data_IF_196000105103
#
_entry.id   IF_196000105103
#
_cell.length_a   1.000
_cell.length_b   1.000
_cell.length_c   1.000
_cell.angle_alpha   90.00
_cell.angle_beta   90.00
_cell.angle_gamma   90.00
#
_symmetry.space_group_name_H-M   'P 1'
#
loop_
_entity.id
_entity.type
_entity.pdbx_description
1 polymer ?
#
# COMPACT_ATOMS: atom_id res chain seq x y z
N UNK A 1 12.63 16.26 10.77
CA UNK A 1 13.39 17.44 10.55
C UNK A 1 14.28 17.54 9.64
N UNK A 2 14.72 18.30 8.75
CA UNK A 2 16.00 18.56 8.02
C UNK A 2 17.54 17.87 7.84
N UNK A 3 17.56 17.90 9.41
CA UNK A 3 18.80 17.15 10.07
C UNK A 3 18.38 15.61 9.97
N UNK A 4 17.58 15.09 10.16
CA UNK A 4 16.66 13.85 10.28
C UNK A 4 16.87 13.05 8.47
N UNK A 5 16.08 14.07 7.98
CA UNK A 5 16.50 13.61 6.48
C UNK A 5 17.86 14.00 5.64
N UNK A 6 18.70 14.65 6.28
CA UNK A 6 20.09 14.26 6.62
C UNK A 6 20.80 12.94 6.96
N UNK A 7 20.26 12.29 7.43
CA UNK A 7 20.89 11.29 8.51
C UNK A 7 20.22 10.25 7.88
N UNK A 8 18.97 10.21 7.10
CA UNK A 8 18.18 9.30 6.37
C UNK A 8 18.89 9.10 5.17
N UNK A 9 19.21 10.23 4.61
CA UNK A 9 19.63 10.25 2.84
C UNK A 9 21.10 9.37 2.67
N UNK A 10 22.01 9.95 3.95
CA UNK A 10 23.24 9.53 4.20
C UNK A 10 23.37 7.65 4.37
N UNK A 11 22.29 7.56 5.47
CA UNK A 11 22.22 6.14 5.68
C UNK A 11 22.00 5.20 4.25
N UNK A 12 20.87 5.70 3.40
CA UNK A 12 20.36 5.13 2.01
C UNK A 12 21.99 4.72 1.31
N UNK A 13 22.73 6.19 1.18
CA UNK A 13 23.66 5.89 0.47
C UNK A 13 24.92 4.92 1.00
N UNK A 14 25.09 5.08 2.36
CA UNK A 14 25.73 3.94 2.45
C UNK A 14 25.59 2.60 2.24
N UNK A 15 24.19 2.48 2.66
CA UNK A 15 23.56 0.93 2.12
C UNK A 15 23.83 0.55 0.81
N UNK A 16 23.44 1.87 0.21
CA UNK A 16 23.26 1.46 -1.36
C UNK A 16 24.72 0.75 -2.26
N UNK A 17 25.87 1.07 -1.57
CA UNK A 17 27.33 0.87 -1.78
C UNK A 17 27.44 -0.30 -1.16
N UNK A 18 26.65 -0.98 -0.66
CA UNK A 18 27.27 -2.49 0.40
C UNK A 18 27.01 -3.37 -1.00
N UNK A 19 27.74 -4.41 -0.69
CA UNK A 19 27.37 -5.95 -2.01
C UNK A 19 26.30 -6.17 -1.09
N UNK A 20 25.40 -7.41 -1.90
CA UNK A 20 24.11 -8.18 -1.45
C UNK A 20 24.37 -9.07 -0.18
N UNK A 21 25.63 -9.22 -0.25
CA UNK A 21 26.32 -10.52 1.34
C UNK A 21 26.42 -9.64 2.13
N UNK A 22 26.93 -8.30 2.11
CA UNK A 22 27.06 -7.28 3.26
C UNK A 22 25.60 -6.93 3.82
N UNK A 23 24.79 -6.93 2.72
CA UNK A 23 23.57 -6.28 3.39
C UNK A 23 22.26 -7.21 3.99
N UNK A 24 22.93 -8.97 3.64
CA UNK A 24 22.15 -9.82 4.22
C UNK A 24 22.77 -9.91 5.66
N UNK A 25 24.40 -9.17 5.99
CA UNK A 25 24.76 -9.45 7.56
C UNK A 25 24.24 -8.41 8.41
N UNK A 26 23.82 -6.99 7.64
CA UNK A 26 23.13 -5.93 8.57
C UNK A 26 22.14 -6.49 8.88
N UNK A 27 21.24 -6.70 8.00
CA UNK A 27 19.75 -6.83 8.09
C UNK A 27 19.73 -8.55 8.75
N UNK A 28 20.30 -9.37 9.01
CA UNK A 28 19.92 -10.66 9.57
C UNK A 28 18.63 -10.84 9.33
N UNK A 29 18.66 -12.07 10.44
CA UNK A 29 17.06 -13.22 9.77
C UNK A 29 15.46 -11.76 10.84
N UNK A 30 15.40 -11.00 11.19
CA UNK A 30 14.49 -10.00 11.21
C UNK A 30 14.59 -8.48 10.86
N UNK A 31 15.31 -8.51 10.01
CA UNK A 31 15.06 -7.07 9.19
C UNK A 31 14.05 -7.17 8.03
N UNK A 32 13.46 -6.01 7.52
CA UNK A 32 12.39 -5.64 6.69
C UNK A 32 13.04 -5.92 5.60
N UNK A 33 13.20 -6.32 4.80
CA UNK A 33 13.36 -7.27 3.62
C UNK A 33 13.34 -5.60 2.49
N UNK A 34 12.30 -5.48 2.76
CA UNK A 34 12.43 -4.58 1.09
C UNK A 34 12.55 -3.13 1.86
N UNK A 35 12.77 -3.00 2.70
CA UNK A 35 13.30 -1.34 3.08
C UNK A 35 14.36 -0.64 2.11
N UNK A 36 15.15 -1.48 2.33
CA UNK A 36 16.42 -0.53 1.52
C UNK A 36 17.60 -2.14 0.35
N UNK A 37 16.74 -2.87 0.30
CA UNK A 37 17.55 -3.97 -0.26
C UNK A 37 17.20 -4.96 -0.73
N UNK A 38 16.24 -5.47 -1.01
CA UNK A 38 15.54 -6.56 -1.73
C UNK A 38 14.25 -5.47 -2.62
N UNK A 39 14.57 -6.84 -3.64
CA UNK A 39 12.68 -6.08 -4.74
C UNK A 39 11.74 -7.05 -4.32
N UNK A 40 11.07 -6.46 -3.91
CA UNK A 40 9.83 -6.86 -3.39
C UNK A 40 8.82 -6.74 -4.37
N UNK A 41 9.32 -6.29 -6.24
CA UNK A 41 8.18 -6.56 -7.12
C UNK A 41 7.71 -4.73 -7.68
N UNK A 42 7.23 -4.88 -8.73
CA UNK A 42 6.85 -3.73 -9.23
C UNK A 42 5.87 -2.96 -8.91
N UNK A 43 5.65 -1.64 -8.44
CA UNK A 43 4.48 -1.38 -7.27
C UNK A 43 3.75 -0.59 -8.41
N UNK A 44 4.35 -0.01 -9.91
CA UNK A 44 3.30 0.20 -11.16
C UNK A 44 2.26 -0.63 -11.27
N UNK A 45 2.41 -1.78 -10.75
CA UNK A 45 1.26 -3.18 -11.44
C UNK A 45 0.46 -2.90 -10.00
N UNK A 46 0.55 -2.60 -9.58
CA UNK A 46 -0.48 -2.00 -8.55
C UNK A 46 -1.29 -1.00 -8.47
N UNK A 47 -3.01 -0.93 -8.10
CA UNK A 47 -3.88 0.02 -8.31
C UNK A 47 -4.57 0.06 -6.91
N UNK A 48 -4.23 1.74 -5.94
CA UNK A 48 -4.14 1.82 -4.70
C UNK A 48 -5.56 2.14 -4.41
N UNK A 49 -6.49 2.14 -5.38
CA UNK A 49 -8.33 2.54 -5.52
C UNK A 49 -8.64 3.70 -4.57
N UNK A 50 -8.18 4.58 -4.96
CA UNK A 50 -8.27 5.65 -4.30
C UNK A 50 -9.29 6.76 -5.04
N UNK A 51 -9.42 6.59 -5.84
CA UNK A 51 -10.25 7.41 -6.83
C UNK A 51 -11.32 7.93 -6.32
N UNK A 52 -11.80 9.18 -6.80
CA UNK A 52 -12.85 10.08 -5.97
C UNK A 52 -13.98 9.66 -7.32
N UNK A 53 -13.61 8.87 -8.64
CA UNK A 53 -15.16 8.51 -8.98
C UNK A 53 -16.34 7.51 -8.58
N UNK A 54 -16.24 7.73 -7.11
CA UNK A 54 -17.16 6.89 -6.74
C UNK A 54 -18.63 6.96 -7.13
N UNK A 55 -19.42 6.30 -6.91
CA UNK A 55 -20.56 6.10 -7.44
C UNK A 55 -21.95 5.99 -6.23
N UNK A 56 -22.89 5.70 -6.06
CA UNK A 56 -23.81 6.05 -4.87
C UNK A 56 -23.48 4.32 -3.79
N UNK A 57 -22.83 3.39 -4.94
CA UNK A 57 -22.50 2.05 -3.95
C UNK A 57 -21.05 1.92 -4.09
N UNK A 58 -20.54 1.53 -3.17
CA UNK A 58 -19.24 1.35 -2.77
C UNK A 58 -19.09 0.37 -2.25
N UNK A 59 -18.38 -0.45 -2.34
CA UNK A 59 -17.73 -1.99 -1.82
C UNK A 59 -15.93 -1.43 -1.35
N UNK A 60 -15.57 -1.20 -0.22
CA UNK A 60 -14.52 -0.88 0.63
C UNK A 60 -13.90 -2.11 0.72
N UNK A 61 -12.69 -2.67 0.65
CA UNK A 61 -12.27 -3.62 0.57
C UNK A 61 -11.21 -3.61 1.64
N UNK A 62 -11.04 -3.98 3.08
CA UNK A 62 -9.96 -3.17 4.45
C UNK A 62 -9.36 -4.25 4.34
N UNK A 63 -7.78 -4.45 4.36
CA UNK A 63 -7.04 -5.06 4.65
C UNK A 63 -5.96 -4.71 5.99
N UNK A 64 -5.33 -5.35 6.41
CA UNK A 64 -4.11 -4.91 7.02
C UNK A 64 -3.03 -4.27 6.52
N UNK A 65 -2.80 -4.79 4.87
CA UNK A 65 -2.12 -4.35 4.01
C UNK A 65 -0.54 -5.13 3.52
N UNK A 66 0.18 -4.81 2.82
CA UNK A 66 1.41 -5.60 2.64
C UNK A 66 2.33 -4.38 1.90
N UNK A 67 3.59 -4.44 2.52
CA UNK A 67 4.78 -3.47 1.62
C UNK A 67 5.20 -3.95 0.58
N UNK A 68 4.88 -5.47 0.43
CA UNK A 68 5.81 -6.36 -0.74
C UNK A 68 4.40 -6.26 -1.92
N UNK A 69 5.26 -5.27 -2.65
CA UNK A 69 4.61 -4.85 -4.86
C UNK A 69 3.66 -6.04 -4.47
N UNK A 70 4.90 -6.86 -5.31
CA UNK A 70 4.32 -8.12 -6.10
C UNK A 70 3.36 -8.87 -5.31
N UNK A 71 2.73 -9.03 -3.67
CA UNK A 71 1.99 -9.50 -2.84
C UNK A 71 1.05 -8.41 -3.22
N UNK A 72 1.04 -7.57 -3.40
CA UNK A 72 -0.19 -6.16 -3.55
C UNK A 72 -0.33 -6.45 -4.03
N UNK A 73 -0.34 -6.32 -5.50
CA UNK A 73 -0.73 -6.18 -6.70
C UNK A 73 -1.08 -7.62 -7.27
N UNK A 74 -1.12 -8.66 -6.54
CA UNK A 74 -1.28 -9.98 -7.37
C UNK A 74 -2.33 -10.19 -6.05
N UNK A 75 -1.87 -10.67 -4.98
CA UNK A 75 -3.16 -11.18 -4.04
C UNK A 75 -4.05 -10.28 -3.72
N UNK A 76 -3.76 -9.64 -2.91
CA UNK A 76 -5.05 -8.15 -2.57
C UNK A 76 -5.54 -7.30 -4.17
N UNK A 77 -5.00 -6.75 -4.70
CA UNK A 77 -5.32 -6.15 -6.07
C UNK A 77 -6.41 -7.26 -6.90
N UNK A 78 -5.74 -8.90 -6.75
CA UNK A 78 -6.59 -10.12 -6.99
C UNK A 78 -8.23 -10.07 -6.67
N UNK A 79 -7.98 -10.11 -5.72
CA UNK A 79 -9.17 -10.11 -4.68
C UNK A 79 -10.35 -8.75 -5.12
N UNK A 80 -9.22 -7.34 -5.14
CA UNK A 80 -10.69 -6.67 -5.62
C UNK A 80 -10.68 -6.41 -6.79
N UNK A 81 -9.94 -7.04 -7.70
CA UNK A 81 -10.24 -7.19 -9.26
C UNK A 81 -11.83 -8.30 -9.46
N UNK A 82 -11.84 -9.23 -8.50
CA UNK A 82 -12.64 -10.51 -8.35
C UNK A 82 -14.17 -10.20 -8.19
N UNK A 83 -13.97 -8.99 -6.73
CA UNK A 83 -15.14 -8.23 -6.55
C UNK A 83 -15.36 -7.61 -7.27
N UNK A 84 -14.90 -6.25 -8.25
CA UNK A 84 -15.14 -5.59 -8.94
C UNK A 84 -16.00 -6.27 -10.30
N UNK A 85 -15.43 -7.63 -10.81
CA UNK A 85 -15.98 -8.23 -11.84
C UNK A 85 -17.54 -8.88 -11.51
N UNK A 86 -17.26 -9.79 -10.03
CA UNK A 86 -18.55 -10.07 -9.56
C UNK A 86 -19.89 -8.85 -9.31
N UNK A 87 -19.38 -7.47 -9.25
CA UNK A 87 -20.57 -6.73 -8.66
C UNK A 87 -19.99 -5.23 -9.49
N UNK A 88 -20.35 -5.39 -10.71
CA UNK A 88 -19.97 -4.45 -11.85
C UNK A 88 -21.03 -2.95 -11.26
N UNK A 89 -21.85 -2.96 -10.74
CA UNK A 89 -22.91 -1.42 -10.43
C UNK A 89 -22.22 -0.80 -9.05
N UNK A 90 -20.89 -1.67 -8.58
CA UNK A 90 -20.33 -1.04 -7.40
C UNK A 90 -19.24 -0.41 -7.76
N UNK A 91 -18.59 0.27 -6.94
CA UNK A 91 -17.37 1.05 -7.05
C UNK A 91 -16.22 0.19 -5.69
N UNK A 92 -15.45 -0.49 -6.52
CA UNK A 92 -14.57 -1.35 -5.55
C UNK A 92 -13.15 -0.27 -4.73
N UNK A 93 -13.19 0.32 -4.21
CA UNK A 93 -11.96 1.09 -2.82
C UNK A 93 -11.45 -0.03 -1.88
N UNK A 94 -9.97 0.63 -1.87
CA UNK A 94 -9.46 0.11 -1.06
C UNK A 94 -8.95 0.78 0.09
N UNK A 95 -8.85 0.41 1.47
CA UNK A 95 -8.45 0.96 2.49
C UNK A 95 -7.41 -0.03 3.44
N UNK A 96 -6.35 0.41 3.73
CA UNK A 96 -5.22 -0.53 5.32
C UNK A 96 -5.16 -0.17 6.16
N UNK A 97 -5.40 -1.13 6.77
CA UNK A 97 -5.22 -0.33 8.72
C UNK A 97 -3.81 -0.05 9.36
N UNK A 98 -3.01 -1.26 8.39
CA UNK A 98 -1.71 -0.53 8.96
C UNK A 98 -0.76 0.98 8.95
N UNK A 99 -0.51 1.44 9.26
CA UNK A 99 -0.31 2.89 8.87
C UNK A 99 1.26 2.78 8.86
N UNK A 100 1.88 1.92 9.34
CA UNK A 100 3.30 1.62 8.99
C UNK A 100 3.45 1.05 7.67
N UNK A 101 2.90 0.30 7.28
CA UNK A 101 2.77 -0.33 6.02
C UNK A 101 2.66 1.34 4.88
N UNK A 102 1.03 1.19 5.04
CA UNK A 102 1.12 2.90 4.27
C UNK A 102 2.26 4.18 4.28
N UNK A 103 2.90 4.23 4.97
CA UNK A 103 3.77 4.99 5.34
C UNK A 103 5.02 4.82 4.31
N UNK A 104 5.77 3.22 4.62
CA UNK A 104 6.48 2.75 4.63
C UNK A 104 6.13 2.67 2.82
N UNK A 105 4.94 2.30 2.00
CA UNK A 105 4.75 2.06 0.73
C UNK A 105 5.32 3.22 0.14
N UNK A 106 4.56 4.68 0.53
CA UNK A 106 4.48 6.02 0.25
C UNK A 106 5.85 6.43 -0.22
N UNK A 107 6.51 6.43 1.16
CA UNK A 107 7.80 6.79 1.25
C UNK A 107 8.73 6.06 0.23
N UNK A 108 8.71 4.55 -0.23
CA UNK A 108 9.43 3.64 -0.79
C UNK A 108 9.10 3.92 -2.40
N UNK A 109 7.88 4.23 -2.65
CA UNK A 109 7.19 3.73 -4.27
C UNK A 109 6.32 5.28 -4.32
N UNK A 110 6.11 6.33 -3.62
CA UNK A 110 5.34 7.16 -3.98
C UNK A 110 4.00 6.55 -4.18
N UNK A 111 3.31 5.65 -3.42
CA UNK A 111 1.97 5.08 -3.80
C UNK A 111 1.39 5.82 -2.55
N UNK A 112 0.44 6.26 -2.57
CA UNK A 112 -0.64 6.63 -1.74
C UNK A 112 -1.72 5.69 -1.57
N UNK A 113 -1.68 4.65 -0.29
CA UNK A 113 -2.57 4.14 -0.22
C UNK A 113 -3.91 4.63 1.03
N UNK A 114 -5.51 4.82 0.89
CA UNK A 114 -5.90 5.43 2.26
C UNK A 114 -6.37 4.54 3.30
N UNK A 115 -5.80 5.25 4.60
CA UNK A 115 -6.47 4.47 5.97
C UNK A 115 -7.80 4.61 5.76
N UNK A 116 -8.68 3.86 6.88
CA UNK A 116 -10.04 3.55 6.98
C UNK A 116 -10.55 5.61 6.85
N UNK A 117 -10.39 6.16 7.85
CA UNK A 117 -10.11 7.60 7.89
C UNK A 117 -10.63 8.27 6.09
N UNK A 118 -9.58 8.08 5.92
CA UNK A 118 -8.97 8.53 4.41
C UNK A 118 -10.28 7.93 3.46
N UNK A 119 -10.44 7.00 3.30
CA UNK A 119 -11.47 6.08 2.55
C UNK A 119 -12.56 6.70 3.12
N UNK A 120 -13.30 6.55 4.37
CA UNK A 120 -14.57 7.01 4.28
C UNK A 120 -14.58 8.59 4.18
N UNK A 121 -14.21 9.20 4.49
CA UNK A 121 -13.80 10.76 4.26
C UNK A 121 -14.63 10.85 2.42
N UNK A 122 -13.42 10.41 1.92
CA UNK A 122 -13.76 9.82 0.35
C UNK A 122 -14.84 9.55 -0.28
N UNK A 123 -15.24 8.62 0.61
CA UNK A 123 -16.88 8.26 0.68
C UNK A 123 -18.05 8.89 0.80
N UNK A 124 -17.96 9.53 2.26
CA UNK A 124 -18.66 10.87 2.11
C UNK A 124 -18.65 12.33 1.17
N UNK A 125 -17.15 12.17 0.73
CA UNK A 125 -17.02 13.66 -0.25
C UNK A 125 -17.90 13.42 -1.61
N UNK A 126 -17.93 12.22 -2.16
CA UNK A 126 -18.35 11.14 -3.43
C UNK A 126 -19.70 11.34 -3.15
N UNK A 127 -20.43 11.23 -1.85
CA UNK A 127 -22.27 11.47 -2.01
C UNK A 127 -22.27 9.74 -2.18
N UNK A 128 -21.38 8.79 -1.64
CA UNK A 128 -21.77 7.42 -1.45
C UNK A 128 -22.86 7.28 -0.61
N UNK A 129 -24.32 6.83 -0.99
CA UNK A 129 -25.31 6.06 -0.48
C UNK A 129 -25.18 4.77 0.88
N UNK A 130 -24.79 4.01 -0.18
CA UNK A 130 -24.41 2.28 0.41
C UNK A 130 -23.08 2.13 0.10
N UNK A 131 -22.84 1.83 1.12
CA UNK A 131 -21.07 1.44 1.77
C UNK A 131 -21.33 0.18 2.14
N UNK A 132 -20.46 -0.98 1.66
CA UNK A 132 -19.88 -2.52 2.16
C UNK A 132 -18.79 -2.44 2.35
N UNK A 133 -18.31 -2.86 3.31
CA UNK A 133 -16.93 -2.94 4.02
C UNK A 133 -16.94 -4.67 3.69
N UNK A 134 -15.80 -4.94 3.21
CA UNK A 134 -15.20 -6.26 2.77
C UNK A 134 -13.87 -6.64 3.56
N UNK A 135 -14.05 -7.53 4.19
CA UNK A 135 -12.56 -7.39 5.25
C UNK A 135 -12.14 -8.98 4.52
N UNK A 136 -11.39 -9.11 3.57
CA UNK A 136 -10.50 -10.34 3.59
C UNK A 136 -9.71 -10.95 4.55
N UNK A 137 -10.14 -12.02 4.53
CA UNK A 137 -9.29 -12.85 6.02
C UNK A 137 -8.06 -13.57 5.25
#
# INVERSE_FOLDING_TARGET
>A
TDKTDEQCKAAKEAWDKLTDAQKELVEGDNADPDYFGRDTGDASQDDPLNGDDIGEKELLVVSFGTSFNASRAADIGGVEKALQAANPDWSVRRAFTAQIIINHVEARDDEVIDNMQQALDRAVENGVKNLVVQLPI
#
